data_IF_823425664208
#
_entry.id   IF_823425664208
#
_cell.length_a   1.000
_cell.length_b   1.000
_cell.length_c   1.000
_cell.angle_alpha   90.00
_cell.angle_beta   90.00
_cell.angle_gamma   90.00
#
_symmetry.space_group_name_H-M   'P 1'
#
loop_
_entity.id
_entity.type
_entity.pdbx_description
1 polymer ?
#
# COMPACT_ATOMS: atom_id res chain seq x y z
N UNK A 1 8.37 -7.62 -12.19
CA UNK A 1 9.04 -6.80 -11.43
C UNK A 1 10.08 -5.45 -12.61
N UNK A 2 10.67 -6.14 -13.88
CA UNK A 2 10.73 -5.12 -14.56
C UNK A 2 10.04 -4.00 -15.39
N UNK A 3 9.11 -4.26 -15.76
CA UNK A 3 8.06 -3.82 -16.31
C UNK A 3 7.33 -2.58 -15.43
N UNK A 4 7.28 -3.21 -14.08
CA UNK A 4 7.02 -1.82 -12.91
C UNK A 4 8.10 -0.88 -12.51
N UNK A 5 9.55 -1.28 -12.83
CA UNK A 5 10.66 -0.12 -12.81
C UNK A 5 10.23 1.13 -13.60
N UNK A 6 10.03 0.27 -15.68
CA UNK A 6 9.92 1.55 -16.55
C UNK A 6 8.35 1.79 -16.29
N UNK A 7 7.41 1.42 -15.92
CA UNK A 7 5.95 2.29 -15.50
C UNK A 7 6.48 3.61 -14.08
N UNK A 8 7.37 3.42 -13.12
CA UNK A 8 7.97 4.08 -12.04
C UNK A 8 8.50 5.71 -12.83
N UNK A 9 9.30 5.23 -13.92
CA UNK A 9 9.69 6.19 -14.04
C UNK A 9 9.37 7.09 -15.11
N UNK A 10 8.49 6.73 -15.74
CA UNK A 10 7.48 7.71 -16.84
C UNK A 10 5.81 8.21 -16.51
N UNK A 11 5.36 7.51 -15.30
CA UNK A 11 4.08 8.29 -14.90
C UNK A 11 4.12 8.87 -14.03
N UNK A 12 5.19 8.75 -12.75
CA UNK A 12 5.60 8.97 -11.60
C UNK A 12 4.60 8.88 -10.59
N UNK A 13 4.86 8.87 -9.06
CA UNK A 13 4.88 8.06 -7.80
C UNK A 13 3.08 8.14 -7.59
N UNK A 14 2.40 9.37 -7.46
CA UNK A 14 1.45 9.85 -7.25
C UNK A 14 0.42 8.89 -8.40
N UNK A 15 0.30 9.07 -9.52
CA UNK A 15 -0.15 8.22 -10.20
C UNK A 15 -0.07 6.85 -10.23
N UNK A 16 1.29 6.10 -10.23
CA UNK A 16 1.08 4.46 -10.22
C UNK A 16 1.06 4.16 -8.83
N UNK A 17 0.34 4.94 -7.54
CA UNK A 17 -0.50 4.53 -6.50
C UNK A 17 -1.99 4.66 -6.76
N UNK A 18 -2.28 5.87 -7.13
CA UNK A 18 -3.72 5.26 -8.23
C UNK A 18 -4.07 4.85 -8.94
N UNK A 19 -3.22 3.98 -10.00
CA UNK A 19 -2.75 2.82 -10.61
C UNK A 19 -3.23 1.42 -10.18
N UNK A 20 -2.25 1.34 -8.75
CA UNK A 20 -2.58 0.37 -8.40
C UNK A 20 -3.66 -0.22 -7.49
N UNK A 21 -4.41 0.98 -6.89
CA UNK A 21 -5.60 1.22 -6.44
C UNK A 21 -6.85 0.35 -7.39
N UNK A 22 -6.56 1.24 -8.54
CA UNK A 22 -7.82 0.47 -9.05
C UNK A 22 -7.69 -0.34 -10.02
N UNK A 23 -6.15 -0.86 -10.17
CA UNK A 23 -6.33 -2.10 -10.77
C UNK A 23 -6.41 -3.45 -10.00
N UNK A 24 -6.35 -3.21 -9.00
CA UNK A 24 -6.77 -4.03 -7.44
C UNK A 24 -8.29 -4.05 -7.42
N UNK A 25 -9.37 -2.89 -7.67
CA UNK A 25 -9.99 -2.84 -7.64
C UNK A 25 -11.00 -3.61 -8.76
N UNK A 26 -10.08 -3.35 -9.84
CA UNK A 26 -10.67 -4.15 -11.17
C UNK A 26 -10.61 -5.69 -10.96
N UNK A 27 -9.64 -6.16 -10.41
CA UNK A 27 -9.12 -7.65 -9.83
C UNK A 27 -9.96 -8.16 -9.46
N UNK A 28 -10.87 -7.06 -7.99
CA UNK A 28 -11.74 -7.36 -6.89
C UNK A 28 -13.38 -7.67 -7.95
N UNK A 29 -13.47 -6.77 -8.69
CA UNK A 29 -14.69 -7.19 -9.60
C UNK A 29 -14.88 -7.61 -10.89
N UNK A 30 -13.37 -8.39 -11.12
CA UNK A 30 -13.54 -9.88 -12.38
C UNK A 30 -13.53 -10.83 -11.11
N UNK A 31 -13.11 -11.30 -10.09
CA UNK A 31 -13.14 -12.37 -9.28
C UNK A 31 -14.73 -12.26 -9.38
N UNK A 32 -15.39 -11.26 -9.26
CA UNK A 32 -16.88 -11.36 -8.58
C UNK A 32 -17.33 -11.42 -9.98
N UNK A 33 -17.09 -10.77 -10.90
CA UNK A 33 -17.94 -11.32 -12.49
C UNK A 33 -17.88 -12.71 -12.98
N UNK A 34 -16.51 -13.34 -12.28
CA UNK A 34 -16.15 -14.69 -13.01
C UNK A 34 -16.93 -15.81 -11.86
N UNK A 35 -17.65 -15.45 -10.47
CA UNK A 35 -18.28 -16.58 -10.01
C UNK A 35 -20.17 -15.90 -10.28
N UNK A 36 -20.62 -14.92 -10.64
CA UNK A 36 -21.71 -14.77 -11.21
C UNK A 36 -21.68 -15.68 -12.81
N UNK A 37 -20.50 -15.29 -13.77
CA UNK A 37 -20.50 -16.01 -14.88
C UNK A 37 -20.50 -17.65 -15.09
N UNK A 38 -20.34 -17.65 -13.55
CA UNK A 38 -19.61 -19.54 -13.57
C UNK A 38 -21.43 -19.99 -14.16
N UNK A 39 -22.44 -19.98 -14.55
CA UNK A 39 -23.62 -20.58 -15.30
C UNK A 39 -24.07 -19.73 -16.71
N UNK A 40 -23.26 -19.24 -17.47
CA UNK A 40 -23.52 -18.31 -18.41
C UNK A 40 -22.96 -19.03 -19.35
N UNK A 41 -21.57 -19.86 -19.19
CA UNK A 41 -20.50 -19.95 -20.05
C UNK A 41 -20.28 -21.52 -20.19
N UNK A 42 -19.46 -21.38 -20.91
CA UNK A 42 -18.94 -23.22 -21.31
C UNK A 42 -17.66 -23.08 -20.50
N UNK A 43 -17.53 -24.23 -19.89
CA UNK A 43 -16.70 -24.42 -18.70
C UNK A 43 -14.89 -24.04 -18.49
N UNK A 44 -14.56 -24.57 -20.21
CA UNK A 44 -13.62 -24.45 -20.43
C UNK A 44 -13.00 -22.66 -21.03
N UNK A 45 -14.07 -22.05 -20.69
CA UNK A 45 -13.46 -20.46 -21.32
C UNK A 45 -13.94 -19.39 -19.68
N UNK A 46 -15.12 -20.35 -19.01
CA UNK A 46 -15.05 -20.11 -17.89
C UNK A 46 -13.99 -20.12 -16.86
N UNK A 47 -13.39 -21.30 -16.88
CA UNK A 47 -11.39 -21.42 -16.26
C UNK A 47 -10.65 -20.41 -16.78
N UNK A 48 -10.40 -20.21 -17.82
CA UNK A 48 -9.08 -19.21 -18.56
C UNK A 48 -9.91 -17.61 -17.82
N UNK A 49 -11.40 -17.66 -18.18
CA UNK A 49 -11.63 -15.73 -17.69
C UNK A 49 -11.44 -16.27 -15.72
N UNK A 50 -11.64 -16.81 -15.01
CA UNK A 50 -11.07 -17.04 -13.90
C UNK A 50 -9.68 -17.27 -13.59
N UNK A 51 -8.84 -17.81 -14.24
CA UNK A 51 -7.49 -17.53 -14.18
C UNK A 51 -6.85 -16.85 -14.18
N UNK A 52 -7.11 -15.92 -15.79
CA UNK A 52 -6.98 -14.41 -15.69
C UNK A 52 -6.73 -13.43 -14.86
N UNK A 53 -8.64 -13.83 -14.55
CA UNK A 53 -8.96 -12.52 -13.37
C UNK A 53 -7.98 -13.05 -11.97
N UNK A 54 -7.30 -14.06 -11.57
CA UNK A 54 -6.46 -14.39 -10.43
C UNK A 54 -5.21 -13.62 -10.68
N UNK A 55 -4.78 -14.25 -11.74
CA UNK A 55 -3.83 -13.79 -12.27
C UNK A 55 -3.18 -12.15 -11.91
N UNK A 56 -4.61 -11.81 -12.63
CA UNK A 56 -4.51 -9.95 -12.09
C UNK A 56 -4.54 -9.48 -10.85
N UNK A 57 -5.42 -9.75 -10.11
CA UNK A 57 -5.66 -9.89 -8.96
C UNK A 57 -4.20 -9.77 -8.00
N UNK A 58 -3.87 -11.09 -8.04
CA UNK A 58 -2.51 -11.74 -8.05
C UNK A 58 -1.28 -10.24 -7.83
N UNK A 59 -1.18 -9.59 -9.36
CA UNK A 59 -0.20 -8.86 -9.87
C UNK A 59 -0.72 -7.63 -9.53
N UNK A 60 -2.02 -7.30 -9.11
CA UNK A 60 -2.47 -5.94 -8.38
C UNK A 60 -1.85 -6.37 -6.81
N UNK A 61 -2.32 -7.11 -6.25
CA UNK A 61 -1.90 -7.49 -4.67
C UNK A 61 0.00 -7.24 -4.39
N UNK A 62 0.80 -7.58 -5.59
CA UNK A 62 1.90 -7.48 -5.25
C UNK A 62 2.32 -5.64 -5.66
N UNK A 63 1.92 -5.46 -6.65
CA UNK A 63 1.47 -3.33 -6.73
C UNK A 63 1.42 -2.92 -5.34
N UNK A 64 0.14 -2.82 -5.03
CA UNK A 64 -0.66 -2.16 -3.69
C UNK A 64 0.40 -2.53 -2.30
N UNK A 65 1.06 -4.27 -2.30
CA UNK A 65 1.39 -4.11 -1.42
C UNK A 65 3.06 -3.88 -1.00
N UNK A 66 3.68 -3.11 -2.28
CA UNK A 66 4.55 -2.32 -1.78
C UNK A 66 4.66 -1.08 -1.99
N UNK A 67 3.66 -0.78 -1.81
CA UNK A 67 3.61 0.44 -1.69
C UNK A 67 3.96 1.26 0.18
N UNK A 68 3.65 0.88 1.04
CA UNK A 68 3.87 0.68 2.81
C UNK A 68 5.27 0.93 2.49
N UNK A 69 5.78 -0.43 1.96
CA UNK A 69 7.39 -0.25 2.28
C UNK A 69 8.84 0.69 1.08
N UNK A 70 7.47 1.54 0.31
CA UNK A 70 8.30 2.73 -0.08
C UNK A 70 8.00 4.01 0.33
N UNK A 71 6.91 4.66 1.31
CA UNK A 71 6.79 5.34 2.14
C UNK A 71 7.19 5.54 3.40
N UNK A 72 7.23 4.44 4.29
CA UNK A 72 7.66 4.08 5.79
C UNK A 72 9.21 4.91 5.76
N UNK A 73 10.33 4.17 4.98
CA UNK A 73 11.38 5.14 4.69
C UNK A 73 11.07 6.52 4.84
N UNK A 74 10.53 7.32 4.05
CA UNK A 74 10.58 8.51 4.05
C UNK A 74 10.02 9.71 5.20
N UNK A 75 9.03 8.42 6.41
CA UNK A 75 8.72 9.22 7.69
C UNK A 75 9.90 8.94 8.48
N UNK A 76 10.81 7.84 8.76
CA UNK A 76 11.94 7.72 9.23
C UNK A 76 12.63 9.01 8.65
N UNK A 77 13.00 9.08 7.86
CA UNK A 77 14.40 10.46 6.94
C UNK A 77 13.56 11.79 7.52
N UNK A 78 12.45 11.71 7.47
CA UNK A 78 11.80 13.45 8.08
C UNK A 78 12.04 13.58 9.40
N UNK A 79 11.92 12.41 10.17
CA UNK A 79 11.74 12.45 11.21
C UNK A 79 13.77 12.41 11.83
N UNK A 80 14.31 11.88 10.69
CA UNK A 80 15.55 12.02 11.77
C UNK A 80 15.95 13.31 11.35
N UNK A 81 15.94 14.56 9.70
CA UNK A 81 16.21 15.33 9.63
C UNK A 81 16.24 16.47 10.65
N UNK A 82 14.61 15.99 11.63
CA UNK A 82 14.25 16.57 12.61
C UNK A 82 15.46 16.34 14.37
N UNK A 83 15.48 15.32 14.36
CA UNK A 83 16.23 14.63 15.70
C UNK A 83 17.61 14.38 15.49
N UNK A 84 17.84 14.63 14.49
CA UNK A 84 19.33 13.90 13.82
C UNK A 84 19.47 12.55 14.68
N UNK A 85 18.58 11.29 14.50
CA UNK A 85 18.81 10.13 15.28
C UNK A 85 18.57 9.28 14.05
N UNK A 86 18.85 8.67 13.33
CA UNK A 86 18.48 7.73 12.25
C UNK A 86 17.79 6.42 13.21
N UNK A 87 16.41 6.84 13.16
CA UNK A 87 15.53 5.65 13.98
C UNK A 87 15.27 4.49 12.96
N UNK A 88 15.43 4.59 11.79
CA UNK A 88 14.82 3.72 10.61
C UNK A 88 14.48 2.15 10.97
N UNK A 89 15.69 1.55 12.20
CA UNK A 89 14.63 0.66 12.19
C UNK A 89 14.12 -0.13 13.36
N UNK A 90 13.84 1.01 14.19
CA UNK A 90 12.75 0.94 15.33
C UNK A 90 11.40 1.19 14.31
N UNK A 91 11.44 2.18 13.37
CA UNK A 91 9.93 2.18 12.26
C UNK A 91 9.87 1.15 11.76
N UNK A 92 11.34 0.73 10.96
CA UNK A 92 10.61 -0.73 10.45
C UNK A 92 10.11 -1.82 11.29
N UNK A 93 10.62 -2.02 12.27
CA UNK A 93 10.11 -2.85 13.51
C UNK A 93 8.64 -2.99 14.16
N UNK A 94 8.65 -1.51 14.16
CA UNK A 94 6.97 -1.15 14.20
C UNK A 94 5.65 -1.55 13.12
N UNK A 95 6.65 -1.19 12.10
CA UNK A 95 5.76 -1.43 10.63
C UNK A 95 5.53 -3.50 10.66
N UNK A 96 7.00 -4.13 10.66
CA UNK A 96 6.26 -5.56 10.76
C UNK A 96 4.69 -5.86 12.00
N UNK A 97 5.74 -5.43 13.09
CA UNK A 97 4.93 -5.77 14.14
C UNK A 97 2.83 -5.05 14.12
N UNK A 98 2.58 -3.71 13.63
CA UNK A 98 1.42 -3.16 13.23
C UNK A 98 1.14 -4.70 12.31
N UNK A 99 1.75 -4.76 11.03
CA UNK A 99 0.97 -5.40 9.93
C UNK A 99 1.08 -7.07 10.32
N UNK A 100 2.06 -7.72 11.13
CA UNK A 100 1.49 -8.59 12.23
C UNK A 100 0.09 -8.88 12.87
N UNK A 101 0.15 -7.78 13.75
CA UNK A 101 -0.81 -7.14 14.71
C UNK A 101 -2.56 -7.18 13.75
N UNK A 102 -2.46 -6.42 13.15
CA UNK A 102 -3.60 -6.17 12.20
C UNK A 102 -3.72 -7.64 11.23
N UNK A 103 -2.79 -8.52 10.42
CA UNK A 103 -3.00 -9.36 9.93
C UNK A 103 -4.09 -10.42 11.02
N UNK A 104 -3.52 -10.74 12.13
CA UNK A 104 -4.11 -11.24 13.17
C UNK A 104 -5.42 -11.21 13.26
N UNK A 105 -5.47 -9.97 13.59
CA UNK A 105 -6.94 -9.21 14.32
C UNK A 105 -7.43 -9.50 13.05
N UNK A 106 -7.81 -9.37 11.98
CA UNK A 106 -8.47 -9.62 10.49
C UNK A 106 -8.53 -11.11 10.47
N UNK A 107 -8.03 -11.81 10.35
CA UNK A 107 -8.00 -13.32 10.34
C UNK A 107 -8.82 -14.11 11.56
N UNK A 108 -8.86 -13.79 12.78
CA UNK A 108 -9.42 -13.73 13.53
C UNK A 108 -11.30 -13.35 13.23
N UNK A 109 -11.35 -12.47 12.89
CA UNK A 109 -12.64 -11.77 12.40
C UNK A 109 -13.09 -12.64 10.80
N UNK A 110 -12.20 -13.03 10.24
CA UNK A 110 -12.75 -13.45 9.14
C UNK A 110 -12.97 -15.37 9.45
N UNK A 111 -12.53 -15.57 10.45
CA UNK A 111 -13.15 -16.69 11.06
C UNK A 111 -14.42 -16.97 11.74
N UNK A 112 -14.94 -15.57 12.22
CA UNK A 112 -15.85 -15.20 12.90
C UNK A 112 -17.10 -15.39 11.91
N UNK A 113 -16.67 -14.53 10.97
CA UNK A 113 -18.13 -14.55 9.84
C UNK A 113 -17.82 -15.66 8.84
N UNK A 114 -16.43 -16.73 8.78
CA UNK A 114 -16.69 -17.88 7.82
C UNK A 114 -17.90 -18.77 8.87
N UNK A 115 -17.28 -18.71 10.37
CA UNK A 115 -18.48 -19.80 11.20
C UNK A 115 -20.00 -19.64 11.26
N UNK A 116 -19.52 -18.09 11.42
CA UNK A 116 -21.41 -17.94 11.53
C UNK A 116 -22.02 -17.86 10.10
N UNK A 117 -21.67 -17.85 8.81
CA UNK A 117 -22.28 -18.52 7.36
C UNK A 117 -22.05 -20.13 7.19
N UNK A 118 -21.57 -20.68 8.47
CA UNK A 118 -21.64 -22.26 8.51
C UNK A 118 -20.94 -23.00 7.25
N UNK A 119 -20.22 -22.06 6.86
CA UNK A 119 -18.61 -22.43 6.49
C UNK A 119 -18.18 -24.09 6.87
N UNK A 120 -18.59 -25.03 5.89
CA UNK A 120 -17.81 -26.52 6.70
C UNK A 120 -16.76 -26.70 5.17
N UNK A 121 -15.45 -27.10 5.66
CA UNK A 121 -14.61 -27.34 4.65
C UNK A 121 -14.47 -28.75 4.39
N UNK A 122 -15.19 -29.44 4.73
CA UNK A 122 -15.60 -30.86 4.60
C UNK A 122 -15.94 -31.44 3.64
N UNK A 123 -17.10 -30.43 3.18
CA UNK A 123 -18.41 -30.54 2.03
C UNK A 123 -17.50 -30.46 1.04
N UNK A 124 -18.06 -30.74 -0.42
CA UNK A 124 -17.95 -30.84 -2.18
C UNK A 124 -17.97 -29.59 -2.40
N UNK A 125 -19.34 -29.72 -1.88
CA UNK A 125 -20.56 -28.61 -1.97
C UNK A 125 -20.83 -27.54 -0.97
N UNK A 126 -20.36 -25.93 -1.30
CA UNK A 126 -21.03 -25.15 -0.46
C UNK A 126 -22.47 -23.99 0.31
N UNK A 127 -23.09 -24.30 0.84
CA UNK A 127 -24.18 -23.67 0.87
C UNK A 127 -24.28 -22.19 0.07
N UNK A 128 -25.39 -22.06 -0.48
CA UNK A 128 -25.27 -20.09 -1.45
C UNK A 128 -24.94 -19.34 -0.21
N UNK A 129 -25.23 -19.63 1.26
CA UNK A 129 -24.84 -18.55 2.19
C UNK A 129 -23.52 -18.46 2.32
N UNK A 130 -22.87 -19.57 2.16
CA UNK A 130 -21.28 -19.87 2.23
C UNK A 130 -20.67 -19.14 1.43
N UNK A 131 -20.65 -19.28 -0.09
CA UNK A 131 -20.36 -18.76 -0.84
C UNK A 131 -20.33 -17.93 -0.66
N UNK A 132 -21.46 -16.56 -0.53
CA UNK A 132 -21.78 -15.21 -0.23
C UNK A 132 -21.10 -14.63 0.75
N UNK A 133 -20.85 -15.41 2.07
CA UNK A 133 -20.31 -15.04 2.97
C UNK A 133 -18.39 -15.21 2.87
N UNK A 134 -17.97 -16.09 1.93
CA UNK A 134 -16.82 -16.26 1.33
C UNK A 134 -16.22 -14.90 0.12
N UNK A 135 -17.53 -14.92 -0.60
CA UNK A 135 -17.12 -13.16 -0.98
C UNK A 135 -17.35 -12.10 -1.15
N UNK A 136 -18.10 -11.79 0.10
CA UNK A 136 -18.04 -10.95 1.02
C UNK A 136 -17.31 -10.84 2.02
N UNK A 137 -16.67 -11.36 1.88
CA UNK A 137 -15.35 -11.30 3.37
C UNK A 137 -13.55 -11.24 2.30
N UNK A 138 -12.99 -11.85 0.94
CA UNK A 138 -12.77 -12.04 0.14
C UNK A 138 -12.99 -11.04 -0.29
N UNK A 139 -13.83 -10.53 -1.70
CA UNK A 139 -14.04 -9.09 -2.07
C UNK A 139 -14.48 -7.86 -1.85
N UNK A 140 -15.47 -7.81 -0.67
CA UNK A 140 -15.80 -6.89 0.13
C UNK A 140 -14.96 -6.09 1.10
N UNK A 141 -14.35 -6.95 2.02
CA UNK A 141 -13.27 -6.37 2.76
C UNK A 141 -11.82 -6.03 2.48
N UNK A 142 -12.01 -6.30 0.88
CA UNK A 142 -10.52 -6.45 0.45
C UNK A 142 -10.94 -5.12 -0.18
N UNK A 143 -12.09 -4.93 -0.93
CA UNK A 143 -12.21 -3.42 -1.64
C UNK A 143 -12.28 -2.22 -0.61
N UNK A 144 -12.90 -2.57 0.28
CA UNK A 144 -13.18 -1.53 1.74
C UNK A 144 -11.97 -0.94 2.01
N UNK A 145 -11.12 -1.89 1.95
CA UNK A 145 -9.78 -1.39 2.85
C UNK A 145 -8.81 -0.67 1.42
N UNK A 146 -8.56 -1.88 0.17
CA UNK A 146 -8.06 -0.73 -0.86
C UNK A 146 -8.88 0.56 -0.87
N UNK A 147 -10.17 1.10 -0.40
CA UNK A 147 -10.71 2.06 -0.87
C UNK A 147 -10.74 2.95 0.11
N UNK A 148 -9.83 2.87 1.77
CA UNK A 148 -9.71 3.09 2.47
C UNK A 148 -8.02 4.04 2.45
N UNK A 149 -7.49 3.15 2.23
CA UNK A 149 -5.77 3.02 1.55
C UNK A 149 -5.75 4.39 0.57
N UNK A 150 -6.96 3.93 -0.85
CA UNK A 150 -6.68 4.93 -1.86
C UNK A 150 -7.08 6.11 -0.99
N UNK A 151 -7.76 6.32 -0.30
CA UNK A 151 -8.63 7.92 0.09
C UNK A 151 -7.10 8.27 1.32
N UNK A 152 -6.29 7.55 1.93
CA UNK A 152 -5.20 7.78 2.89
C UNK A 152 -4.01 8.58 1.84
N UNK A 153 -3.65 7.86 1.12
CA UNK A 153 -2.74 7.71 -0.25
C UNK A 153 -2.97 8.85 -0.96
N UNK A 154 -4.32 9.21 -1.63
CA UNK A 154 -4.55 10.68 -2.14
C UNK A 154 -3.98 11.77 -1.07
N UNK A 155 -4.73 12.05 0.09
CA UNK A 155 -4.08 12.66 1.38
C UNK A 155 -2.50 12.65 1.24
N UNK A 156 -1.46 11.67 1.10
CA UNK A 156 -0.37 12.10 1.20
C UNK A 156 0.55 12.06 0.21
N UNK A 157 0.55 13.53 0.35
CA UNK A 157 1.32 13.96 -1.03
C UNK A 157 2.77 13.06 -0.72
N UNK A 158 3.24 12.52 -1.24
CA UNK A 158 4.69 12.17 -1.18
C UNK A 158 5.07 12.20 -2.79
N UNK A 159 5.85 13.36 -2.57
CA UNK A 159 6.81 13.84 -3.58
C UNK A 159 7.77 13.08 -3.90
N UNK A 160 8.28 11.70 -4.53
CA UNK A 160 9.46 11.21 -4.60
C UNK A 160 10.71 12.51 -5.21
N UNK A 161 10.43 13.63 -5.89
CA UNK A 161 11.35 14.50 -5.81
C UNK A 161 11.56 15.10 -4.02
N UNK A 162 10.95 15.42 -3.80
CA UNK A 162 11.29 16.35 -2.53
C UNK A 162 12.05 15.02 -1.38
N UNK A 163 12.28 14.07 -1.58
CA UNK A 163 13.10 12.99 -0.71
C UNK A 163 14.66 12.99 -1.43
N UNK A 164 14.62 12.94 -2.37
CA UNK A 164 15.83 13.05 -2.84
C UNK A 164 16.39 14.89 -2.77
N UNK A 165 15.67 15.25 -2.62
CA UNK A 165 16.15 17.03 -1.97
C UNK A 165 16.49 16.87 -0.65
N UNK A 166 16.17 16.22 0.61
CA UNK A 166 15.97 15.70 1.79
C UNK A 166 17.37 15.05 1.72
N UNK A 167 17.39 13.92 1.56
CA UNK A 167 18.84 13.19 1.33
C UNK A 167 19.64 13.36 1.24
N UNK A 168 19.76 14.74 0.13
CA UNK A 168 21.17 15.40 -0.39
C UNK A 168 21.44 16.56 0.68
N UNK A 169 20.37 16.78 1.51
CA UNK A 169 20.23 17.84 2.11
C UNK A 169 20.67 17.13 3.97
N UNK A 170 20.67 16.24 4.22
CA UNK A 170 20.82 15.40 5.33
C UNK A 170 22.55 14.65 4.99
N UNK A 171 22.90 14.78 4.20
CA UNK A 171 24.21 14.30 3.75
C UNK A 171 25.14 15.86 3.63
N UNK A 172 24.52 16.90 3.21
CA UNK A 172 25.72 18.01 3.75
C UNK A 172 25.40 18.08 5.06
N UNK A 173 24.73 17.91 5.44
CA UNK A 173 24.57 18.46 6.99
C UNK A 173 25.20 17.62 7.98
N UNK A 174 25.71 16.30 7.59
CA UNK A 174 26.30 15.47 8.37
C UNK A 174 27.58 15.39 7.75
N UNK A 175 27.93 16.13 6.71
CA UNK A 175 29.56 16.45 6.34
C UNK A 175 29.91 17.52 6.63
N UNK A 176 29.32 18.39 7.68
CA UNK A 176 29.62 19.41 8.33
C UNK A 176 29.31 20.41 8.16
N UNK A 177 28.18 20.63 7.13
CA UNK A 177 27.63 21.90 6.11
C UNK A 177 27.17 22.63 6.80
N UNK A 178 27.16 23.93 6.20
CA UNK A 178 26.60 25.12 7.27
C UNK A 178 25.15 24.88 6.99
N UNK A 179 24.17 25.36 8.15
CA UNK A 179 22.79 25.58 7.62
C UNK A 179 22.48 26.92 7.42
N UNK A 180 23.45 28.03 7.09
CA UNK A 180 23.41 29.05 6.05
C UNK A 180 23.51 29.16 4.63
N UNK A 181 24.09 28.19 4.47
CA UNK A 181 24.04 27.80 2.70
C UNK A 181 23.04 26.90 2.05
N UNK A 182 21.96 26.96 2.64
CA UNK A 182 20.64 25.92 2.28
C UNK A 182 20.25 26.90 1.46
N UNK A 183 19.72 25.87 0.16
CA UNK A 183 18.98 26.45 -1.21
C UNK A 183 17.57 26.86 -0.52
N UNK A 184 16.93 28.18 -1.01
CA UNK A 184 15.70 28.37 -0.89
C UNK A 184 14.81 27.36 -1.04
N UNK A 185 14.76 26.78 -2.08
CA UNK A 185 13.88 25.56 -2.65
C UNK A 185 14.11 24.07 -1.55
N UNK A 186 15.37 24.06 -1.28
CA UNK A 186 15.33 23.06 -0.49
C UNK A 186 14.88 23.39 1.06
N UNK A 187 15.20 24.55 1.55
CA UNK A 187 14.28 25.28 3.03
C UNK A 187 12.73 25.21 2.95
N UNK A 188 12.08 25.32 1.69
CA UNK A 188 10.57 25.57 1.69
C UNK A 188 10.30 24.05 1.72
N UNK A 189 10.93 22.77 1.14
CA UNK A 189 10.56 21.71 1.15
C UNK A 189 10.92 20.87 2.39
N UNK A 190 11.62 21.75 3.16
CA UNK A 190 11.80 20.84 4.48
C UNK A 190 10.62 21.48 6.12
N UNK A 191 10.29 22.75 5.46
CA UNK A 191 9.48 23.39 6.13
C UNK A 191 8.28 22.81 5.96
N UNK A 192 7.63 22.89 4.83
CA UNK A 192 6.06 22.05 4.16
C UNK A 192 6.10 20.83 4.84
N UNK A 193 7.16 20.00 4.48
CA UNK A 193 7.51 18.40 5.20
C UNK A 193 7.92 18.05 6.80
N UNK A 194 8.07 18.68 7.05
CA UNK A 194 8.58 18.44 8.90
C UNK A 194 7.27 19.87 9.50
N UNK A 195 6.38 20.18 9.02
CA UNK A 195 5.65 20.95 9.52
C UNK A 195 6.59 22.56 10.55
N UNK A 196 7.52 22.34 10.27
CA UNK A 196 8.69 23.38 11.62
C UNK A 196 9.67 24.26 10.45
N UNK A 197 9.79 25.12 11.18
CA UNK A 197 10.74 26.87 10.78
C UNK A 197 11.72 25.60 10.26
N UNK A 198 13.13 25.66 9.10
CA UNK A 198 14.13 24.94 9.17
C UNK A 198 15.11 25.48 10.29
N UNK A 199 14.96 26.47 10.98
CA UNK A 199 15.60 26.77 11.93
C UNK A 199 15.57 25.60 13.42
N UNK A 200 14.37 25.13 13.37
CA UNK A 200 14.10 24.28 14.59
C UNK A 200 14.61 23.32 13.83
N UNK A 201 14.67 22.60 12.98
CA UNK A 201 14.78 21.21 12.23
C UNK A 201 16.56 21.45 12.82
N UNK A 202 17.02 20.19 12.96
CA UNK A 202 18.53 19.54 13.23
C UNK A 202 19.39 20.70 14.60
N UNK A 203 18.26 20.47 15.61
CA UNK A 203 18.96 21.09 16.86
C UNK A 203 19.44 20.25 17.61
N UNK A 204 21.14 20.61 18.26
CA UNK A 204 21.76 19.43 19.20
C UNK A 204 21.01 19.23 20.30
#
# INVERSE_FOLDING_TARGET
TPVFGWMMTRIGPRRMYEIGFVTGLIGAAWLLASWLLRGHMPASLWLIFAVAGMLWFLTAKALYGYLPWTVFPYVADVDQIVTRRSRAATFSGMQFFARQLFSGVIMMLVGVVLSATGFDSTKSAQPWSAQVGIAAVLLGFTAVVLIICWIIDSRLAIDKHTDGIILREIARLQNGGSKADVDADTKAVVERLTGLKYEDCWKA
#
